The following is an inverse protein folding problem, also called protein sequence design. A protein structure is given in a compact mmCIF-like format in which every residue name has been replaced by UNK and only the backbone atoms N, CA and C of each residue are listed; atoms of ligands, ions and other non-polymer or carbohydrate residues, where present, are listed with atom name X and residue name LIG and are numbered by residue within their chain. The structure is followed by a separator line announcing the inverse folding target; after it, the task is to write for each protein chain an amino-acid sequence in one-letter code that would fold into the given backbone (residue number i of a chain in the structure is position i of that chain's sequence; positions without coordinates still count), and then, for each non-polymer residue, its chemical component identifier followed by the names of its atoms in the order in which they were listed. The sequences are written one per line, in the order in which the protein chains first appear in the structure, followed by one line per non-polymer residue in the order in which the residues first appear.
data_IF_649512885840
#
_entry.id   IF_649512885840
#
_cell.length_a   1.000
_cell.length_b   1.000
_cell.length_c   1.000
_cell.angle_alpha   90.00
_cell.angle_beta   90.00
_cell.angle_gamma   90.00
#
_symmetry.space_group_name_H-M   'P 1'
#
loop_
_entity.id
_entity.type
_entity.pdbx_description
1 polymer ?
#
# COMPACT_ATOMS: atom_id res chain seq x y z
N UNK A 1 10.85 13.55 8.72
CA UNK A 1 11.71 14.61 9.42
C UNK A 1 12.02 15.55 8.58
N UNK A 2 11.51 16.90 8.04
CA UNK A 2 11.69 17.55 7.04
C UNK A 2 12.68 18.67 6.84
N UNK A 3 12.55 19.94 7.32
CA UNK A 3 12.65 20.93 7.94
C UNK A 3 12.84 21.14 9.42
N UNK A 4 13.63 20.37 10.01
CA UNK A 4 14.13 20.06 11.53
C UNK A 4 15.24 20.51 12.12
N UNK A 5 15.29 21.65 13.70
CA UNK A 5 16.09 21.61 14.42
C UNK A 5 16.53 20.32 15.10
N UNK A 6 17.49 19.89 15.04
CA UNK A 6 17.75 17.89 16.17
C UNK A 6 18.73 18.68 16.92
N UNK A 7 18.20 18.06 18.14
CA UNK A 7 19.52 17.78 18.86
C UNK A 7 19.58 16.19 19.17
N UNK A 8 20.88 15.59 18.76
CA UNK A 8 21.24 14.20 18.84
C UNK A 8 21.41 14.01 20.07
N UNK A 9 21.73 12.31 20.16
CA UNK A 9 21.76 11.43 21.02
C UNK A 9 22.43 10.30 20.31
N UNK A 10 23.47 10.10 20.00
CA UNK A 10 24.78 8.90 19.48
C UNK A 10 25.70 8.59 19.98
N UNK A 11 25.81 6.88 19.87
CA UNK A 11 27.03 6.54 20.58
C UNK A 11 28.04 6.44 19.24
N UNK A 12 29.11 6.86 19.59
CA UNK A 12 30.52 6.56 19.01
C UNK A 12 31.65 6.78 19.36
N UNK A 13 32.26 5.83 18.90
CA UNK A 13 33.78 4.93 19.38
C UNK A 13 33.46 4.60 21.39
N UNK A 14 31.86 3.86 21.44
CA UNK A 14 32.05 3.39 23.32
C UNK A 14 31.94 5.27 24.06
N UNK A 15 31.74 5.96 23.07
CA UNK A 15 30.99 7.51 23.95
C UNK A 15 29.80 8.10 23.55
N UNK A 16 28.96 8.29 23.98
CA UNK A 16 27.82 8.98 23.66
C UNK A 16 28.20 10.51 23.69
N UNK A 17 27.66 11.24 22.61
CA UNK A 17 27.80 12.02 22.31
C UNK A 17 26.85 13.13 21.74
N UNK A 18 26.16 13.80 22.52
CA UNK A 18 25.17 15.14 21.85
C UNK A 18 25.76 15.72 21.23
N UNK A 19 24.96 16.48 19.99
CA UNK A 19 25.18 17.13 18.86
C UNK A 19 23.67 17.66 18.33
N UNK A 20 24.01 18.68 18.04
CA UNK A 20 22.88 19.86 17.15
C UNK A 20 23.20 19.74 15.48
N UNK A 21 22.15 19.23 15.02
CA UNK A 21 22.15 18.59 13.53
C UNK A 21 20.88 19.77 13.39
N UNK A 22 20.71 19.72 11.61
CA UNK A 22 19.72 20.34 10.99
C UNK A 22 19.05 19.35 10.30
N UNK A 23 17.64 18.79 9.82
CA UNK A 23 17.16 17.72 8.99
C UNK A 23 16.96 18.70 7.52
N UNK A 24 17.53 18.57 6.14
CA UNK A 24 16.81 18.81 5.34
C UNK A 24 16.05 17.66 4.46
N UNK A 25 14.40 17.87 4.36
CA UNK A 25 13.95 16.76 3.58
C UNK A 25 14.08 15.37 4.02
N UNK A 26 15.42 14.48 3.64
CA UNK A 26 15.62 12.93 3.92
C UNK A 26 17.55 13.01 4.03
N UNK A 27 17.99 14.65 4.29
CA UNK A 27 19.04 14.18 4.79
C UNK A 27 19.52 15.27 6.12
N UNK A 28 20.51 15.21 7.22
CA UNK A 28 20.74 15.21 8.27
C UNK A 28 22.62 16.04 7.81
N UNK A 29 22.41 17.04 8.04
CA UNK A 29 23.21 18.47 7.99
C UNK A 29 23.68 18.59 9.18
N UNK A 30 24.80 18.99 9.52
CA UNK A 30 25.67 19.58 10.89
C UNK A 30 26.23 21.20 10.83
N UNK A 31 25.41 22.10 11.66
CA UNK A 31 26.11 23.06 11.43
C UNK A 31 27.98 23.21 11.90
N UNK A 32 28.47 24.15 11.44
CA UNK A 32 30.27 24.59 11.96
C UNK A 32 30.64 24.04 13.35
N UNK A 33 29.45 24.62 14.00
CA UNK A 33 29.76 23.46 15.49
C UNK A 33 29.10 22.64 15.90
N UNK A 34 29.09 21.79 15.75
CA UNK A 34 28.38 20.53 16.09
C UNK A 34 27.44 20.48 17.97
N UNK A 35 28.08 21.38 18.46
CA UNK A 35 27.49 21.89 20.02
C UNK A 35 26.59 23.19 19.92
N UNK A 36 26.02 23.59 18.96
CA UNK A 36 25.64 24.68 18.50
C UNK A 36 24.39 25.30 19.33
N UNK A 37 24.39 26.30 20.18
CA UNK A 37 23.42 26.31 21.08
C UNK A 37 23.13 25.42 22.26
N UNK A 38 24.06 24.60 22.27
CA UNK A 38 24.33 23.47 23.61
C UNK A 38 25.27 24.34 24.45
N UNK A 39 25.06 23.34 26.34
CA UNK A 39 25.74 23.56 27.34
C UNK A 39 25.26 22.53 27.59
N UNK A 40 26.04 22.08 28.37
CA UNK A 40 26.00 21.07 30.19
C UNK A 40 25.36 19.99 29.27
N UNK A 41 25.72 19.36 28.43
CA UNK A 41 25.57 17.97 28.02
C UNK A 41 26.78 17.20 28.35
N UNK A 42 25.92 15.97 28.32
CA UNK A 42 26.73 14.59 28.64
C UNK A 42 26.05 13.53 28.42
N UNK A 43 26.28 12.55 27.88
CA UNK A 43 25.48 11.23 27.40
C UNK A 43 26.23 10.01 28.13
N UNK A 44 25.41 8.91 28.56
CA UNK A 44 26.00 7.59 29.52
C UNK A 44 25.33 6.31 28.60
N UNK A 45 25.22 5.22 28.62
CA UNK A 45 24.97 4.35 28.68
C UNK A 45 24.44 3.66 29.83
N UNK A 46 23.10 3.19 30.84
CA UNK A 46 22.61 2.76 31.33
C UNK A 46 21.92 1.25 31.25
N UNK A 47 21.93 0.21 31.91
CA UNK A 47 21.56 -0.90 31.30
C UNK A 47 20.81 -0.97 30.13
N UNK A 48 22.05 -1.13 29.10
CA UNK A 48 21.74 -0.94 27.42
C UNK A 48 20.60 0.32 26.91
N UNK A 49 20.14 1.51 28.24
CA UNK A 49 19.80 2.50 27.60
C UNK A 49 20.42 3.97 27.18
N UNK A 50 20.53 4.40 26.16
CA UNK A 50 21.14 5.44 25.85
C UNK A 50 20.74 6.86 26.36
N UNK A 51 21.17 7.21 27.73
CA UNK A 51 20.82 8.60 28.42
C UNK A 51 21.66 9.52 27.86
N UNK A 52 20.74 10.86 26.98
CA UNK A 52 21.91 12.21 27.08
C UNK A 52 21.07 13.34 27.60
N UNK A 53 21.07 13.99 28.32
CA UNK A 53 21.23 15.27 28.54
C UNK A 53 22.24 16.53 28.71
N UNK A 54 21.31 17.71 28.51
CA UNK A 54 22.02 18.70 27.62
C UNK A 54 21.07 20.16 27.73
N UNK A 55 21.64 20.93 28.16
CA UNK A 55 21.22 22.59 28.49
C UNK A 55 20.86 22.95 26.83
N UNK A 56 19.70 23.74 26.35
CA UNK A 56 19.74 24.45 25.26
C UNK A 56 19.56 25.82 25.20
N UNK A 57 20.24 26.95 24.49
CA UNK A 57 19.48 28.42 24.86
C UNK A 57 18.43 28.54 24.02
N UNK A 58 17.63 29.11 24.36
CA UNK A 58 15.98 29.46 23.85
C UNK A 58 16.59 30.27 22.98
N UNK A 59 17.30 31.28 22.55
CA UNK A 59 17.93 31.95 21.60
C UNK A 59 19.46 31.54 21.13
N UNK A 60 19.92 31.15 19.37
CA UNK A 60 21.03 30.87 19.00
C UNK A 60 21.42 31.94 17.80
N UNK A 61 21.17 33.25 17.54
CA UNK A 61 20.73 33.76 15.99
C UNK A 61 21.72 33.68 15.22
N UNK A 62 23.49 33.09 16.08
CA UNK A 62 24.47 32.91 15.00
C UNK A 62 24.27 31.43 14.00
N UNK A 63 23.03 30.64 14.81
CA UNK A 63 23.17 29.59 13.22
C UNK A 63 21.97 29.55 13.41
N UNK A 64 21.12 30.11 11.79
CA UNK A 64 19.64 30.21 11.65
C UNK A 64 18.99 29.20 11.99
N UNK A 65 19.88 27.62 11.93
CA UNK A 65 19.34 26.19 11.59
C UNK A 65 18.53 25.87 12.98
N UNK A 66 19.81 26.54 14.14
CA UNK A 66 19.20 26.40 15.38
C UNK A 66 17.59 27.11 15.88
N UNK A 67 16.61 26.32 16.15
CA UNK A 67 15.11 26.73 16.07
C UNK A 67 15.36 28.02 17.08
N UNK A 68 14.66 29.25 17.53
CA UNK A 68 14.15 29.96 18.44
C UNK A 68 13.37 29.26 19.54
N UNK A 69 13.28 28.99 20.46
CA UNK A 69 12.54 27.90 21.31
C UNK A 69 11.17 29.15 21.99
N UNK A 70 11.88 30.98 22.29
CA UNK A 70 10.82 31.58 22.06
C UNK A 70 9.28 31.23 21.78
N UNK A 71 9.51 30.92 20.67
CA UNK A 71 7.95 29.77 19.82
C UNK A 71 7.30 28.80 19.97
N UNK A 72 6.75 28.73 20.11
CA UNK A 72 6.34 27.23 20.53
C UNK A 72 6.26 26.32 19.27
N UNK A 73 6.75 24.52 19.29
CA UNK A 73 7.05 23.70 18.63
C UNK A 73 6.51 22.03 18.65
N UNK A 74 6.06 21.57 17.93
CA UNK A 74 6.19 20.10 18.04
C UNK A 74 7.16 19.56 18.47
N UNK A 75 7.54 18.91 19.29
CA UNK A 75 8.09 18.00 19.38
C UNK A 75 8.20 16.80 19.05
N UNK A 76 9.25 16.24 18.20
CA UNK A 76 9.60 15.01 17.65
C UNK A 76 10.64 14.32 18.44
N UNK A 77 10.43 12.87 18.35
CA UNK A 77 11.25 11.71 18.96
C UNK A 77 11.25 10.33 18.29
N UNK A 78 12.71 10.17 17.41
CA UNK A 78 12.64 9.28 16.35
C UNK A 78 14.15 8.34 17.15
N UNK A 79 14.22 7.36 16.46
CA UNK A 79 15.75 6.59 16.60
C UNK A 79 15.81 6.06 15.62
N UNK A 80 17.25 5.33 15.62
CA UNK A 80 17.36 4.46 14.05
C UNK A 80 18.91 3.76 15.02
N UNK A 81 19.58 3.38 14.00
CA UNK A 81 20.69 2.90 14.15
C UNK A 81 21.54 3.56 13.72
N UNK A 82 22.66 4.00 14.65
CA UNK A 82 24.44 4.31 13.76
C UNK A 82 25.49 3.25 14.00
N UNK A 83 26.33 3.88 13.45
CA UNK A 83 27.74 2.82 13.47
C UNK A 83 28.46 3.86 13.02
N UNK A 84 29.73 3.60 14.14
CA UNK A 84 30.84 4.54 13.92
C UNK A 84 30.77 6.03 14.22
N UNK A 85 29.21 6.16 15.08
CA UNK A 85 28.71 7.68 15.21
C UNK A 85 28.22 8.17 13.97
N UNK A 86 28.23 7.44 12.59
CA UNK A 86 27.50 7.88 11.84
C UNK A 86 25.62 7.00 11.74
N UNK A 87 25.18 8.10 11.89
CA UNK A 87 23.14 7.74 11.89
C UNK A 87 22.80 6.98 10.52
N UNK A 88 22.06 6.20 10.54
CA UNK A 88 21.53 5.42 9.58
C UNK A 88 20.14 6.44 9.31
N UNK A 89 19.16 6.36 8.30
CA UNK A 89 17.83 6.94 8.59
C UNK A 89 17.07 6.16 10.07
N UNK A 90 16.00 7.09 10.25
CA UNK A 90 15.35 6.17 10.95
C UNK A 90 14.65 5.28 11.22
N UNK A 91 14.50 4.49 12.25
CA UNK A 91 13.90 2.84 12.21
C UNK A 91 12.06 2.82 11.29
N UNK A 92 12.31 2.12 10.32
CA UNK A 92 11.70 1.56 9.64
C UNK A 92 10.38 1.10 10.11
N UNK A 93 10.52 0.10 11.39
CA UNK A 93 9.68 -0.21 11.99
C UNK A 93 8.79 0.42 13.29
N UNK A 94 9.13 1.53 13.55
CA UNK A 94 9.18 2.24 14.56
C UNK A 94 8.66 3.69 13.98
N UNK A 95 7.40 4.55 14.27
CA UNK A 95 7.14 5.41 13.43
C UNK A 95 7.79 6.90 14.39
N UNK A 96 8.59 8.18 14.45
CA UNK A 96 8.75 9.21 14.95
C UNK A 96 7.31 9.33 15.65
N UNK A 97 7.20 9.73 16.97
CA UNK A 97 6.53 10.05 17.82
C UNK A 97 6.81 11.91 18.26
N UNK A 98 5.42 12.46 17.55
CA UNK A 98 5.02 13.92 18.07
C UNK A 98 4.07 14.08 18.97
N UNK A 99 4.56 15.04 19.23
CA UNK A 99 3.76 16.17 20.34
C UNK A 99 2.30 16.52 19.57
N UNK A 100 0.98 16.04 20.29
CA UNK A 100 0.03 16.47 19.77
C UNK A 100 0.00 17.62 20.16
N UNK A 101 0.09 18.72 20.34
CA UNK A 101 0.33 20.16 19.97
C UNK A 101 1.40 20.89 20.46
N UNK A 102 1.55 21.66 19.65
CA UNK A 102 2.90 22.53 20.08
C UNK A 102 3.17 22.61 21.23
N UNK A 103 4.41 22.95 21.86
CA UNK A 103 5.04 22.97 23.49
C UNK A 103 5.75 24.05 23.53
N UNK A 104 4.94 24.96 24.40
CA UNK A 104 6.23 26.14 24.82
C UNK A 104 7.42 25.51 25.67
N UNK A 105 8.51 25.74 25.09
CA UNK A 105 9.72 25.25 25.91
C UNK A 105 10.41 26.28 26.63
N UNK A 106 9.55 27.29 26.88
CA UNK A 106 9.21 28.15 28.30
C UNK A 106 8.87 27.30 29.70
N UNK A 107 7.99 26.54 29.64
CA UNK A 107 7.27 26.09 30.77
C UNK A 107 8.41 24.89 30.89
N UNK A 108 7.43 24.44 32.79
CA UNK A 108 8.43 23.45 32.75
C UNK A 108 7.02 22.11 33.06
N UNK A 109 7.60 21.33 32.34
CA UNK A 109 6.57 20.09 32.64
C UNK A 109 7.36 18.89 31.61
N UNK A 110 6.54 17.66 31.93
CA UNK A 110 7.00 16.15 31.23
C UNK A 110 6.10 16.19 30.15
N UNK A 111 6.30 15.66 28.68
CA UNK A 111 5.67 16.04 27.80
C UNK A 111 5.67 14.43 27.48
N UNK A 112 4.88 13.66 28.22
CA UNK A 112 4.35 11.78 28.08
C UNK A 112 3.50 11.48 27.21
N UNK A 113 3.79 10.76 26.10
CA UNK A 113 2.96 10.04 25.40
C UNK A 113 2.59 10.87 24.03
N UNK A 114 4.12 11.01 23.34
CA UNK A 114 3.48 11.40 21.95
C UNK A 114 2.60 10.73 20.66
N UNK A 115 1.79 11.14 20.19
CA UNK A 115 1.29 10.07 19.03
C UNK A 115 2.40 9.39 17.84
N UNK A 116 1.92 8.17 17.25
CA UNK A 116 3.04 8.00 16.04
C UNK A 116 2.46 9.41 14.88
N UNK A 117 3.89 9.44 13.77
CA UNK A 117 3.44 10.39 12.80
C UNK A 117 2.61 9.69 12.00
N UNK A 118 1.57 10.72 11.36
CA UNK A 118 0.34 10.18 10.26
C UNK A 118 1.17 10.51 9.40
N UNK A 119 0.41 9.73 7.93
CA UNK A 119 1.08 10.11 6.61
C UNK A 119 -0.76 9.96 5.77
N UNK A 120 -1.40 10.61 5.40
CA UNK A 120 -2.52 10.85 5.05
C UNK A 120 -2.54 10.42 3.61
N UNK A 121 -1.35 11.01 3.14
CA UNK A 121 -1.49 10.59 1.28
C UNK A 121 -0.60 9.19 1.43
N UNK A 122 0.12 8.49 1.92
CA UNK A 122 0.20 6.74 2.34
C UNK A 122 -1.15 6.44 2.23
N UNK A 123 -1.93 6.65 3.38
CA UNK A 123 -3.49 6.19 3.95
C UNK A 123 -4.28 6.24 2.44
N UNK A 124 -4.39 7.65 1.65
CA UNK A 124 -5.19 8.11 0.65
C UNK A 124 -4.60 6.75 -0.37
N UNK A 125 -3.47 6.69 -1.04
CA UNK A 125 -2.70 5.70 -1.91
C UNK A 125 -3.50 4.54 -1.40
N UNK A 126 -3.31 3.92 -0.60
CA UNK A 126 -3.39 2.23 0.33
C UNK A 126 -5.26 2.05 -0.13
N UNK A 127 -5.76 3.06 0.38
CA UNK A 127 -7.40 3.14 -0.09
C UNK A 127 -7.73 3.20 -1.29
N UNK A 128 -7.16 3.85 -2.36
CA UNK A 128 -7.25 4.36 -3.63
C UNK A 128 -7.03 3.01 -4.18
N UNK A 129 -5.51 2.18 -4.01
CA UNK A 129 -5.46 0.89 -4.10
C UNK A 129 -6.59 -0.32 -3.92
N UNK A 130 -6.72 -0.16 -3.12
CA UNK A 130 -7.89 -0.96 -2.25
C UNK A 130 -8.71 -0.83 -2.86
N UNK A 131 -9.60 0.31 -3.39
CA UNK A 131 -11.07 0.06 -4.21
C UNK A 131 -10.83 0.01 -5.58
N UNK A 132 -9.56 0.33 -6.36
CA UNK A 132 -9.20 -0.04 -7.61
C UNK A 132 -9.35 -1.39 -8.12
N UNK A 133 -8.63 -2.17 -6.95
CA UNK A 133 -8.24 -3.53 -7.10
C UNK A 133 -9.21 -4.58 -6.96
N UNK A 134 -9.47 -4.22 -5.64
CA UNK A 134 -10.60 -5.41 -4.67
C UNK A 134 -12.04 -4.95 -5.38
N UNK A 135 -12.48 -4.41 -5.44
CA UNK A 135 -13.86 -3.71 -5.90
C UNK A 135 -13.83 -3.59 -7.40
N UNK A 136 -13.04 -2.62 -8.30
CA UNK A 136 -13.36 -2.59 -9.31
C UNK A 136 -13.25 -3.62 -10.45
N UNK A 137 -11.28 -3.91 -10.49
CA UNK A 137 -10.74 -5.15 -11.03
C UNK A 137 -11.76 -6.66 -10.76
N UNK A 138 -12.07 -6.39 -9.45
CA UNK A 138 -12.58 -8.27 -9.37
C UNK A 138 -13.81 -7.85 -10.15
N UNK A 139 -14.61 -6.83 -10.07
CA UNK A 139 -16.00 -6.69 -10.75
C UNK A 139 -15.97 -6.93 -12.02
N UNK A 140 -14.67 -6.25 -12.33
CA UNK A 140 -14.50 -6.70 -14.21
C UNK A 140 -14.16 -7.65 -14.32
N UNK A 141 -13.20 -8.37 -13.65
CA UNK A 141 -13.12 -9.83 -14.06
C UNK A 141 -13.68 -11.00 -13.90
N UNK A 142 -14.76 -10.45 -13.25
CA UNK A 142 -16.37 -11.30 -12.77
C UNK A 142 -16.93 -11.38 -13.95
N UNK A 143 -17.30 -10.24 -14.30
CA UNK A 143 -18.06 -10.07 -15.53
C UNK A 143 -17.91 -10.46 -16.88
N UNK A 144 -16.64 -10.42 -17.04
CA UNK A 144 -15.30 -10.68 -18.12
C UNK A 144 -15.60 -12.05 -18.23
N UNK A 145 -15.93 -12.69 -16.94
CA UNK A 145 -16.13 -14.34 -17.38
C UNK A 145 -17.41 -15.41 -17.02
N UNK A 146 -18.32 -14.17 -16.68
CA UNK A 146 -19.84 -14.74 -16.41
C UNK A 146 -20.86 -13.63 -17.09
N UNK A 147 -20.29 -12.56 -17.46
CA UNK A 147 -21.40 -11.63 -17.98
C UNK A 147 -22.14 -12.01 -19.05
N UNK A 148 -21.57 -13.02 -19.81
CA UNK A 148 -21.75 -13.13 -21.36
C UNK A 148 -23.14 -13.88 -21.06
N UNK A 149 -23.09 -14.95 -20.26
CA UNK A 149 -24.24 -15.64 -19.60
C UNK A 149 -25.59 -15.01 -19.50
N UNK A 150 -24.68 -13.71 -18.25
CA UNK A 150 -26.31 -12.65 -17.86
C UNK A 150 -26.26 -11.99 -18.39
N UNK A 151 -26.24 -11.56 -19.60
CA UNK A 151 -26.45 -10.41 -20.31
C UNK A 151 -26.48 -10.34 -21.70
N UNK A 152 -26.70 -12.03 -22.49
CA UNK A 152 -26.82 -12.07 -23.57
C UNK A 152 -27.54 -11.39 -24.67
N UNK A 153 -28.88 -11.17 -24.29
CA UNK A 153 -30.00 -10.54 -25.08
C UNK A 153 -30.33 -8.63 -25.07
N UNK A 154 -29.22 -7.84 -24.10
CA UNK A 154 -29.21 -6.75 -23.98
C UNK A 154 -28.04 -6.30 -24.64
N UNK A 155 -28.39 -5.13 -25.84
CA UNK A 155 -26.99 -4.31 -26.49
C UNK A 155 -27.62 -3.02 -26.33
N UNK A 156 -27.57 -2.33 -25.45
CA UNK A 156 -27.55 -0.63 -25.50
C UNK A 156 -26.02 0.15 -26.18
N UNK A 157 -26.73 0.88 -27.35
CA UNK A 157 -25.85 1.17 -28.29
C UNK A 157 -25.05 0.17 -28.98
N UNK A 158 -25.47 -0.67 -29.27
CA UNK A 158 -24.83 -1.86 -30.25
C UNK A 158 -24.14 -2.54 -29.33
N UNK A 159 -23.26 -2.47 -28.50
CA UNK A 159 -22.31 -3.17 -27.29
C UNK A 159 -22.95 -4.15 -26.19
N UNK A 160 -22.77 -5.30 -26.00
CA UNK A 160 -23.08 -5.81 -25.26
C UNK A 160 -23.11 -5.61 -24.00
N UNK A 161 -24.28 -5.49 -23.04
CA UNK A 161 -23.90 -5.04 -21.63
C UNK A 161 -22.51 -5.09 -20.67
N UNK A 162 -22.59 -6.70 -20.53
CA UNK A 162 -21.21 -7.25 -19.67
C UNK A 162 -19.94 -6.60 -20.39
N UNK A 163 -19.40 -5.96 -21.54
CA UNK A 163 -18.51 -5.51 -22.02
C UNK A 163 -18.84 -3.73 -21.72
N UNK A 164 -19.84 -3.22 -21.48
CA UNK A 164 -19.70 -1.94 -21.04
C UNK A 164 -19.13 -1.97 -19.32
N UNK A 165 -19.87 -2.71 -18.74
CA UNK A 165 -19.63 -3.02 -17.29
C UNK A 165 -18.10 -3.34 -16.95
N UNK A 166 -17.39 -4.39 -17.90
CA UNK A 166 -16.14 -4.87 -17.82
C UNK A 166 -15.39 -3.44 -17.98
N UNK A 167 -15.45 -2.42 -19.12
CA UNK A 167 -14.47 -1.36 -19.97
C UNK A 167 -14.64 -0.48 -18.29
N UNK A 168 -15.88 -0.07 -18.10
CA UNK A 168 -16.12 0.48 -16.98
C UNK A 168 -15.13 0.33 -15.38
N UNK A 169 -15.49 -0.76 -15.15
CA UNK A 169 -14.81 -1.34 -13.77
C UNK A 169 -13.02 -1.35 -14.05
N UNK A 170 -12.88 -1.41 -15.33
CA UNK A 170 -11.01 -1.55 -16.18
C UNK A 170 -10.78 0.15 -15.96
N UNK A 171 -11.49 0.90 -16.94
CA UNK A 171 -11.38 2.66 -16.40
C UNK A 171 -10.91 2.92 -15.39
N UNK A 172 -12.02 2.71 -14.20
CA UNK A 172 -12.05 3.25 -12.57
C UNK A 172 -11.47 2.55 -11.73
N UNK A 173 -10.80 0.92 -12.21
CA UNK A 173 -9.06 0.25 -11.85
C UNK A 173 -8.31 1.40 -12.31
N UNK A 174 -7.92 1.57 -13.73
CA UNK A 174 -6.74 2.32 -14.23
C UNK A 174 -6.46 3.45 -13.73
N UNK A 175 -8.17 4.60 -13.66
CA UNK A 175 -7.90 6.09 -13.20
C UNK A 175 -7.18 5.89 -11.85
N UNK A 176 -8.12 5.10 -10.46
CA UNK A 176 -8.11 5.13 -9.28
C UNK A 176 -6.36 4.19 -9.06
N UNK A 177 -5.92 3.85 -10.08
CA UNK A 177 -4.22 2.81 -9.49
C UNK A 177 -3.30 4.32 -10.20
N UNK A 178 -3.72 5.59 -11.17
CA UNK A 178 -3.17 6.92 -11.34
C UNK A 178 -2.96 7.64 -10.22
N UNK A 179 -4.36 7.69 -9.77
CA UNK A 179 -4.26 8.63 -8.34
C UNK A 179 -3.53 8.37 -7.24
N UNK A 180 -4.07 6.83 -7.22
CA UNK A 180 -3.14 6.44 -5.70
C UNK A 180 -1.55 6.30 -6.36
N UNK A 181 -0.77 6.62 -7.37
CA UNK A 181 0.44 6.17 -7.88
C UNK A 181 0.98 7.75 -7.73
N UNK A 182 0.14 8.81 -7.69
CA UNK A 182 0.36 9.93 -8.05
C UNK A 182 0.77 10.19 -6.55
N UNK A 183 -0.44 9.90 -5.39
CA UNK A 183 -0.04 9.96 -4.31
C UNK A 183 0.82 9.74 -3.72
N UNK A 184 1.38 8.48 -3.89
CA UNK A 184 3.01 8.02 -3.53
C UNK A 184 3.72 8.09 -3.33
N UNK A 185 3.87 8.99 -5.27
CA UNK A 185 5.35 10.04 -5.81
C UNK A 185 5.31 10.87 -4.84
N UNK A 186 4.15 11.94 -4.64
CA UNK A 186 4.03 13.09 -4.31
C UNK A 186 4.67 13.17 -2.70
N UNK A 187 4.27 11.94 -2.12
CA UNK A 187 4.74 11.77 -0.53
C UNK A 187 6.17 11.29 -0.39
N UNK A 188 6.14 10.73 -1.37
CA UNK A 188 8.40 10.11 -0.98
C UNK A 188 9.11 10.87 -1.59
N UNK A 189 8.39 12.05 -2.56
CA UNK A 189 9.52 13.29 -3.25
C UNK A 189 10.27 12.07 -4.16
N UNK A 190 9.55 11.11 -5.25
CA UNK A 190 10.34 10.21 -6.04
C UNK A 190 10.26 8.98 -5.46
N UNK A 191 11.42 8.04 -5.55
CA UNK A 191 11.40 6.74 -5.52
C UNK A 191 11.43 6.08 -4.19
N UNK A 192 10.63 5.53 -3.65
CA UNK A 192 10.97 4.90 -1.96
C UNK A 192 11.92 3.89 -2.43
N UNK A 193 13.18 4.14 -1.37
CA UNK A 193 13.54 2.97 -1.08
C UNK A 193 13.08 2.60 0.42
N UNK A 194 12.90 1.55 0.83
CA UNK A 194 12.62 0.98 2.06
C UNK A 194 13.93 -0.37 2.22
N UNK A 195 14.39 0.01 3.53
CA UNK A 195 15.87 -0.65 3.06
C UNK A 195 15.88 -1.68 4.30
N UNK A 196 16.44 -3.18 4.15
CA UNK A 196 16.43 -4.10 4.91
C UNK A 196 17.25 -3.70 5.90
N UNK A 197 16.57 -4.50 7.04
CA UNK A 197 17.11 -4.33 8.26
C UNK A 197 18.24 -5.61 8.43
N UNK A 198 18.87 -5.74 8.57
CA UNK A 198 19.96 -7.19 9.08
C UNK A 198 19.07 -8.00 10.39
N UNK A 199 18.57 -8.35 10.42
CA UNK A 199 17.92 -9.45 10.77
C UNK A 199 16.72 -9.39 11.04
N UNK A 200 15.99 -8.96 9.91
CA UNK A 200 14.50 -8.64 9.94
C UNK A 200 13.93 -9.98 9.34
N UNK A 201 12.75 -10.12 9.42
CA UNK A 201 12.05 -11.41 8.91
C UNK A 201 10.89 -10.58 7.83
N UNK A 202 11.20 -9.32 7.15
CA UNK A 202 10.17 -8.68 6.56
C UNK A 202 10.79 -8.06 5.46
N UNK A 203 12.06 -9.10 4.62
CA UNK A 203 12.43 -8.31 3.87
C UNK A 203 11.36 -8.18 2.30
N UNK A 204 10.71 -9.08 2.28
CA UNK A 204 9.43 -8.50 1.30
C UNK A 204 8.85 -7.61 0.91
N UNK A 205 9.06 -6.83 2.19
CA UNK A 205 8.37 -5.40 2.34
C UNK A 205 9.32 -4.36 1.29
N UNK A 206 10.49 -5.06 0.71
CA UNK A 206 11.18 -4.13 -0.37
C UNK A 206 10.70 -4.25 -0.99
N UNK A 207 9.87 -5.38 -1.96
CA UNK A 207 9.50 -5.76 -3.06
C UNK A 207 8.50 -4.81 -3.69
N UNK A 208 7.84 -3.78 -2.48
CA UNK A 208 6.86 -3.29 -3.13
C UNK A 208 6.59 -2.01 -3.88
N UNK A 209 7.47 -1.03 -3.86
CA UNK A 209 7.65 -0.24 -4.74
C UNK A 209 8.30 -0.75 -6.01
N UNK A 210 9.36 -1.57 -6.46
CA UNK A 210 9.94 -1.81 -8.06
C UNK A 210 8.45 -2.92 -8.28
N UNK A 211 7.94 -4.13 -7.35
CA UNK A 211 6.09 -4.26 -8.18
C UNK A 211 5.60 -3.53 -8.07
N UNK A 212 5.15 -2.72 -7.58
CA UNK A 212 4.09 -1.55 -7.88
C UNK A 212 4.56 -0.90 -8.99
N UNK A 213 5.63 -0.58 -9.79
CA UNK A 213 5.83 0.01 -11.11
C UNK A 213 5.45 -0.83 -11.59
N UNK A 214 5.68 -1.72 -11.90
CA UNK A 214 5.29 -3.12 -12.79
C UNK A 214 3.86 -2.71 -12.83
N UNK A 215 3.18 -3.14 -11.55
CA UNK A 215 1.65 -3.21 -11.92
C UNK A 215 1.19 -2.03 -12.38
N UNK A 216 1.72 -0.63 -12.05
CA UNK A 216 1.42 0.43 -12.65
C UNK A 216 1.06 0.06 -14.21
N UNK A 217 2.38 -0.10 -14.79
CA UNK A 217 2.70 -0.47 -16.10
C UNK A 217 1.61 -1.36 -17.13
N UNK A 218 1.62 -2.64 -16.71
CA UNK A 218 0.77 -3.68 -16.71
C UNK A 218 -1.02 -2.79 -16.97
N UNK A 219 -0.88 -2.01 -15.99
CA UNK A 219 -2.34 -1.51 -16.06
C UNK A 219 -2.85 -0.56 -17.19
N UNK A 220 -1.52 -0.22 -17.39
CA UNK A 220 -1.93 1.11 -18.76
C UNK A 220 -2.03 0.48 -20.29
N UNK A 221 -1.24 -0.83 -19.93
CA UNK A 221 -0.70 -1.31 -21.23
C UNK A 221 -1.68 -2.64 -21.99
N UNK A 222 -2.43 -2.96 -20.64
CA UNK A 222 -3.37 -3.75 -20.95
C UNK A 222 -4.68 -3.09 -21.42
N UNK A 223 -4.99 -2.05 -21.49
CA UNK A 223 -6.21 -1.05 -21.46
C UNK A 223 -6.12 -0.36 -23.07
N UNK A 224 -4.39 -0.24 -23.44
CA UNK A 224 -4.01 -0.10 -24.55
C UNK A 224 -4.32 -0.78 -25.51
N UNK A 225 -3.57 -1.74 -25.21
CA UNK A 225 -3.54 -2.97 -26.16
C UNK A 225 -4.94 -3.50 -26.67
N UNK A 226 -6.13 -3.20 -25.76
CA UNK A 226 -7.64 -3.26 -25.84
C UNK A 226 -7.94 -2.24 -26.88
N UNK A 227 -7.27 -1.03 -27.25
CA UNK A 227 -8.02 -0.10 -28.46
C UNK A 227 -7.04 -0.41 -29.77
N UNK A 228 -6.50 -1.71 -29.77
CA UNK A 228 -5.92 -2.08 -30.64
C UNK A 228 -6.38 -3.76 -31.65
N UNK A 229 -7.45 -4.09 -30.48
CA UNK A 229 -8.51 -5.21 -30.50
C UNK A 229 -8.74 -5.56 -31.80
N UNK A 230 -8.17 -6.52 -32.44
CA UNK A 230 -8.82 -7.39 -33.60
C UNK A 230 -10.15 -7.80 -34.03
N UNK A 231 -10.46 -7.80 -35.35
CA UNK A 231 -11.29 -8.24 -35.51
C UNK A 231 -11.75 -9.64 -35.01
N UNK A 232 -13.14 -9.88 -34.91
CA UNK A 232 -13.45 -11.79 -34.23
C UNK A 232 -12.92 -12.71 -35.18
N UNK A 233 -13.11 -12.50 -36.82
CA UNK A 233 -12.37 -13.62 -37.59
C UNK A 233 -11.07 -13.26 -38.21
N UNK A 234 -10.34 -12.57 -37.36
CA UNK A 234 -8.68 -11.77 -37.48
C UNK A 234 -7.69 -13.32 -37.10
N UNK A 235 -7.06 -13.62 -37.52
CA UNK A 235 -5.84 -14.37 -37.56
C UNK A 235 -5.22 -14.25 -36.01
N UNK A 236 -4.89 -13.03 -35.93
CA UNK A 236 -4.04 -12.21 -35.01
C UNK A 236 -5.43 -12.41 -33.22
N UNK A 237 -6.48 -12.36 -33.62
CA UNK A 237 -7.51 -12.49 -32.49
C UNK A 237 -7.43 -13.48 -31.63
N UNK A 238 -6.86 -14.72 -31.60
CA UNK A 238 -6.45 -15.45 -30.74
C UNK A 238 -5.20 -15.14 -30.03
N UNK A 239 -4.12 -14.85 -30.29
CA UNK A 239 -3.17 -14.17 -29.63
C UNK A 239 -3.32 -12.91 -28.49
N UNK A 240 -3.89 -12.18 -29.44
CA UNK A 240 -4.68 -11.18 -28.89
C UNK A 240 -5.39 -11.42 -27.59
N UNK A 241 -6.03 -12.63 -27.84
CA UNK A 241 -7.55 -12.77 -26.22
C UNK A 241 -6.64 -13.73 -25.38
N UNK A 242 -5.37 -14.15 -25.33
CA UNK A 242 -4.23 -14.98 -24.58
C UNK A 242 -3.36 -13.68 -23.65
N UNK A 243 -3.01 -12.72 -24.81
CA UNK A 243 -2.18 -11.96 -24.08
C UNK A 243 -3.06 -10.96 -23.33
N UNK A 244 -3.74 -10.32 -23.57
CA UNK A 244 -4.87 -9.74 -22.96
C UNK A 244 -5.23 -10.26 -21.72
N UNK A 245 -5.58 -11.37 -21.83
CA UNK A 245 -6.17 -12.22 -20.43
C UNK A 245 -5.04 -12.71 -19.54
N UNK A 246 -3.80 -13.00 -20.04
CA UNK A 246 -2.68 -13.39 -19.05
C UNK A 246 -2.22 -12.25 -18.52
N UNK A 247 -1.84 -11.14 -19.49
CA UNK A 247 -1.00 -9.79 -18.88
C UNK A 247 -2.46 -9.34 -17.33
N UNK A 248 -3.97 -9.51 -17.91
CA UNK A 248 -4.43 -8.94 -16.73
C UNK A 248 -4.92 -9.80 -15.85
N UNK A 249 -4.60 -10.97 -15.86
CA UNK A 249 -4.69 -12.18 -14.56
C UNK A 249 -3.53 -11.91 -13.63
N UNK A 250 -2.49 -11.59 -14.66
CA UNK A 250 -1.00 -11.42 -13.63
C UNK A 250 -1.39 -10.43 -13.07
N UNK A 251 -1.32 -9.33 -13.40
CA UNK A 251 -1.48 -7.88 -12.88
C UNK A 251 -2.58 -7.82 -11.69
N UNK A 252 -3.98 -8.64 -11.67
CA UNK A 252 -4.72 -8.90 -10.82
C UNK A 252 -3.81 -9.70 -9.42
N UNK A 253 -3.22 -10.14 -9.61
CA UNK A 253 -2.21 -11.86 -8.69
C UNK A 253 -1.58 -10.76 -8.05
N UNK A 254 -0.52 -10.08 -8.78
CA UNK A 254 0.47 -9.41 -7.77
C UNK A 254 -0.30 -8.20 -7.35
N UNK A 255 -1.69 -7.63 -7.51
CA UNK A 255 -2.18 -6.66 -6.71
C UNK A 255 -2.41 -6.78 -5.91
N UNK A 256 -3.09 -8.48 -5.39
CA UNK A 256 -3.23 -8.56 -4.03
C UNK A 256 -2.25 -8.84 -3.02
N UNK A 257 -1.22 -9.45 -3.97
CA UNK A 257 0.06 -9.53 -3.12
C UNK A 257 1.16 -8.16 -2.38
N UNK A 258 0.89 -7.21 -3.52
CA UNK A 258 1.02 -5.63 -3.27
C UNK A 258 0.26 -5.42 -2.44
N UNK A 259 -0.93 -5.63 -1.89
CA UNK A 259 -1.91 -4.82 -0.92
C UNK A 259 -1.75 -5.28 0.56
N UNK A 260 -1.36 -6.89 0.32
CA UNK A 260 -0.95 -7.45 1.53
C UNK A 260 0.56 -6.78 2.19
N UNK A 261 1.19 -6.67 1.25
CA UNK A 261 2.96 -5.84 1.76
C UNK A 261 2.35 -4.54 1.91
N UNK A 262 1.95 -3.60 1.52
CA UNK A 262 1.62 -2.25 1.61
C UNK A 262 0.67 -2.09 3.21
N UNK A 263 0.07 -2.90 3.32
CA UNK A 263 -0.97 -3.01 4.86
C UNK A 263 0.23 -3.38 5.93
N UNK A 264 1.20 -4.11 5.73
CA UNK A 264 1.96 -4.70 6.75
C UNK A 264 3.36 -3.37 6.61
N UNK A 265 3.02 -2.10 5.88
CA UNK A 265 4.43 -1.03 6.06
C UNK A 265 3.58 -0.20 6.93
N UNK A 266 4.86 -0.20 7.85
CA UNK A 266 4.74 0.67 8.84
C UNK A 266 3.91 2.34 9.15
N UNK A 267 4.51 2.42 7.75
CA UNK A 267 3.69 3.99 7.68
C UNK A 267 2.22 3.60 7.12
N UNK A 268 1.41 2.59 6.42
CA UNK A 268 0.62 2.55 6.44
C UNK A 268 -0.71 2.49 7.72
N UNK A 269 -0.12 2.34 8.57
CA UNK A 269 -0.88 2.55 10.14
C UNK A 269 -2.13 1.93 10.10
N UNK A 270 -1.97 0.38 9.16
CA UNK A 270 -3.30 -0.73 9.14
C UNK A 270 -3.22 -1.63 10.49
N UNK A 271 -4.19 -1.84 11.21
CA UNK A 271 -4.07 -3.17 12.11
C UNK A 271 -4.10 -4.50 11.10
N UNK A 272 -3.48 -5.54 12.05
CA UNK A 272 -3.37 -6.76 11.54
C UNK A 272 -4.95 -7.07 10.95
N UNK A 273 -6.18 -6.98 11.50
CA UNK A 273 -7.69 -7.29 10.84
C UNK A 273 -7.67 -6.37 9.54
N UNK A 274 -6.76 -5.92 9.13
CA UNK A 274 -6.82 -5.06 7.52
C UNK A 274 -6.77 -6.52 6.38
N UNK A 275 -5.55 -7.04 7.20
CA UNK A 275 -4.75 -8.17 6.45
C UNK A 275 -5.68 -9.34 6.19
N UNK A 276 -6.46 -9.68 7.76
CA UNK A 276 -7.48 -10.78 7.65
C UNK A 276 -8.73 -10.48 6.71
N UNK A 277 -9.05 -9.06 6.54
CA UNK A 277 -10.38 -8.51 5.46
C UNK A 277 -10.03 -8.85 4.22
N UNK A 278 -8.67 -8.61 3.84
CA UNK A 278 -8.19 -8.97 2.32
C UNK A 278 -7.69 -10.56 2.41
N UNK A 279 -7.47 -11.24 3.28
CA UNK A 279 -7.80 -13.15 3.19
C UNK A 279 -9.01 -13.34 2.74
N UNK A 280 -10.14 -13.02 4.01
CA UNK A 280 -10.88 -13.27 3.69
C UNK A 280 -11.94 -13.17 2.80
N UNK A 281 -11.47 -11.91 1.68
CA UNK A 281 -12.13 -11.44 0.50
C UNK A 281 -11.51 -12.35 -0.79
N UNK A 282 -10.08 -12.93 -0.47
CA UNK A 282 -9.92 -13.53 -1.68
C UNK A 282 -10.46 -14.87 -1.51
N UNK A 283 -10.88 -15.47 0.07
CA UNK A 283 -11.47 -16.48 0.15
C UNK A 283 -12.94 -16.77 -0.74
N UNK A 284 -13.27 -15.59 -0.28
CA UNK A 284 -14.81 -15.50 -0.68
C UNK A 284 -15.03 -15.43 -2.14
N UNK A 285 -13.99 -14.98 -2.95
CA UNK A 285 -13.64 -14.72 -4.93
C UNK A 285 -13.21 -16.56 -4.91
N UNK A 286 -12.82 -17.05 -4.18
CA UNK A 286 -12.48 -18.56 -4.84
C UNK A 286 -13.45 -19.27 -4.60
N UNK A 287 -14.46 -19.16 -3.17
CA UNK A 287 -15.28 -19.92 -2.96
C UNK A 287 -16.59 -19.74 -3.81
N UNK A 288 -16.65 -18.34 -4.11
CA UNK A 288 -17.73 -17.47 -4.99
C UNK A 288 -17.83 -18.78 -6.34
N UNK A 289 -16.10 -18.62 -7.15
CA UNK A 289 -15.92 -19.10 -8.28
C UNK A 289 -16.28 -20.26 -8.30
N UNK A 290 -15.60 -21.37 -7.26
CA UNK A 290 -15.72 -22.79 -6.95
C UNK A 290 -17.67 -23.01 -7.19
N UNK A 291 -18.24 -22.47 -6.16
CA UNK A 291 -20.09 -22.47 -6.43
C UNK A 291 -20.12 -22.40 -7.82
N UNK A 292 -19.70 -20.93 -8.10
CA UNK A 292 -20.25 -20.92 -9.82
C UNK A 292 -20.42 -21.74 -10.56
N UNK A 293 -18.96 -22.64 -10.74
CA UNK A 293 -18.84 -23.61 -11.40
C UNK A 293 -19.55 -24.93 -11.22
N UNK A 294 -19.40 -25.47 -9.84
CA UNK A 294 -19.93 -26.84 -9.52
C UNK A 294 -21.32 -26.76 -9.27
N UNK A 295 -22.02 -25.90 -8.72
CA UNK A 295 -23.65 -25.91 -8.24
C UNK A 295 -24.67 -26.29 -9.74
N UNK A 296 -24.07 -25.21 -11.03
CA UNK A 296 -24.84 -26.02 -11.96
C UNK A 296 -24.80 -27.49 -12.11
N UNK A 297 -23.97 -28.42 -11.98
CA UNK A 297 -23.57 -29.64 -12.12
C UNK A 297 -24.59 -30.42 -11.17
N UNK A 298 -24.24 -29.90 -9.73
CA UNK A 298 -24.80 -30.81 -8.18
C UNK A 298 -26.20 -30.56 -9.06
N UNK A 299 -26.73 -29.31 -9.74
CA UNK A 299 -27.91 -28.90 -9.41
C UNK A 299 -28.82 -30.25 -10.71
N UNK A 300 -28.12 -30.33 -11.66
CA UNK A 300 -28.37 -30.93 -12.99
C UNK A 300 -28.08 -32.41 -12.50
N UNK A 301 -26.95 -33.32 -12.23
CA UNK A 301 -27.49 -34.58 -11.15
C UNK A 301 -28.53 -34.90 -10.24
N UNK A 302 -29.08 -33.60 -9.58
CA UNK A 302 -30.07 -33.76 -8.82
C UNK A 302 -31.02 -33.40 -8.95
N UNK A 303 -31.37 -32.83 -9.94
CA UNK A 303 -33.06 -32.27 -10.54
C UNK A 303 -32.40 -33.05 -12.32
N UNK A 304 -31.71 -33.71 -13.18
CA UNK A 304 -31.42 -34.61 -13.90
C UNK A 304 -32.50 -36.04 -13.88
N UNK A 305 -31.70 -36.62 -12.30
CA UNK A 305 -32.57 -38.23 -12.06
C UNK A 305 -34.10 -37.49 -11.81
N UNK A 306 -34.62 -36.37 -11.72
CA UNK A 306 -35.85 -36.42 -11.98
C UNK A 306 -37.03 -36.28 -12.91
N UNK A 307 -36.08 -36.52 -14.05
CA UNK A 307 -36.68 -36.77 -15.62
C UNK A 307 -36.67 -37.55 -16.43
N UNK A 308 -35.53 -38.77 -15.76
CA UNK A 308 -35.96 -40.00 -16.64
C UNK A 308 -36.51 -41.22 -15.92
N UNK A 309 -37.40 -40.85 -14.68
CA UNK A 309 -38.47 -41.33 -14.24
C UNK A 309 -39.87 -41.40 -14.52
N UNK A 310 -39.89 -39.95 -14.91
CA UNK A 310 -41.50 -39.70 -15.86
C UNK A 310 -41.61 -39.99 -17.37
N UNK A 311 -40.64 -40.37 -18.23
CA UNK A 311 -40.65 -40.41 -19.49
C UNK A 311 -40.53 -41.85 -19.60
N UNK A 312 -40.91 -43.04 -18.85
CA UNK A 312 -41.21 -44.49 -19.38
C UNK A 312 -42.90 -45.11 -19.35
N UNK A 313 -43.62 -43.99 -19.16
CA UNK A 313 -45.31 -44.15 -19.36
C UNK A 313 -46.09 -43.53 -20.35
N UNK A 314 -45.32 -42.91 -21.22
CA UNK A 314 -45.86 -42.77 -22.60
C UNK A 314 -45.71 -43.57 -24.17
N UNK A 315 -44.67 -43.82 -23.81
CA UNK A 315 -44.65 -45.41 -25.39
C UNK A 315 -45.44 -46.17 -25.24
N UNK A 316 -46.48 -46.17 -24.27
CA UNK A 316 -47.00 -47.67 -24.66
C UNK A 316 -48.96 -47.45 -25.85
N UNK A 317 -48.76 -45.98 -26.12
CA UNK A 317 -49.98 -45.82 -26.72
C UNK A 317 -49.77 -45.42 -28.25
N UNK A 318 -48.63 -45.73 -28.86
CA UNK A 318 -48.45 -45.89 -30.54
C UNK A 318 -48.55 -47.16 -31.12
N UNK A 319 -49.50 -47.71 -31.04
CA UNK A 319 -50.01 -49.38 -31.90
C UNK A 319 -51.80 -49.35 -31.59
N UNK A 320 -51.99 -48.83 -32.62
CA UNK A 320 -53.48 -49.41 -33.18
C UNK A 320 -54.24 -48.21 -34.42
N UNK A 321 -54.39 -48.66 -35.23
CA UNK A 321 -54.86 -48.09 -35.93
C UNK A 321 -54.42 -46.83 -36.73
#
# INVERSE_FOLDING_TARGET
MGDDSVMECVMDAGTVQVKTSFNTDKFNEYPDDKHAGLHNYGGSVKNGVLECSFERKIEYPREPKVFDLSKPYHLMVAYGEAVSGNKFPHSYEKLPKVSAQKINFQDVGSVKGGASAVYPMVKAHGTAMTFAWMFFASSGLFIARHGRAMFNNSKPFGILVWFHIHRFSMIMTALLTLVGFALILVESKGYSKIPDSPGNKSWYRMLHPPIGIVLVVMTFVNPIMALFRPEPKAPSRSKFNWIHWGLGILAYILSYGLILIGLDLTKSQSDVEAIYVVFAFIAYHVVMEIVIRVLPFLLAHMFGCCQSDCCSKQALNKNSS
#
